data_IF_188547979111
#
_entry.id   IF_188547979111
#
_cell.length_a   1.000
_cell.length_b   1.000
_cell.length_c   1.000
_cell.angle_alpha   90.00
_cell.angle_beta   90.00
_cell.angle_gamma   90.00
#
_symmetry.space_group_name_H-M   'P 1'
#
loop_
_entity.id
_entity.type
_entity.pdbx_description
1 polymer ?
#
# COMPACT_ATOMS: atom_id res chain seq x y z
N UNK A 1 10.10 -4.46 8.50
CA UNK A 1 8.99 -3.75 7.88
C UNK A 1 8.92 -2.92 6.60
N UNK A 2 7.72 -3.78 5.80
CA UNK A 2 7.99 -3.07 4.10
C UNK A 2 6.82 -2.30 4.08
N UNK A 3 6.57 -1.21 3.63
CA UNK A 3 5.90 0.15 3.31
C UNK A 3 4.79 -0.01 2.01
N UNK A 4 3.77 -0.65 1.98
CA UNK A 4 3.29 -0.88 0.58
C UNK A 4 2.42 0.34 0.15
N UNK A 5 2.41 0.55 -0.85
CA UNK A 5 1.08 1.35 -1.45
C UNK A 5 -0.01 0.98 -1.46
N UNK A 6 -1.24 1.31 -1.86
CA UNK A 6 -2.59 0.64 -2.15
C UNK A 6 -3.30 2.31 -2.69
N UNK A 7 -3.77 1.71 -3.90
CA UNK A 7 -4.86 2.67 -4.31
C UNK A 7 -6.07 2.90 -4.29
N UNK A 8 -7.00 4.04 -3.90
CA UNK A 8 -8.08 3.77 -2.87
C UNK A 8 -9.26 4.48 -3.88
N UNK A 9 -10.18 3.77 -4.24
CA UNK A 9 -11.22 4.48 -5.24
C UNK A 9 -12.15 5.96 -4.43
N UNK A 10 -12.17 5.83 -3.31
CA UNK A 10 -12.65 6.97 -2.37
C UNK A 10 -12.36 7.05 -1.16
N UNK A 11 -12.72 8.59 -0.65
CA UNK A 11 -11.82 8.48 0.36
C UNK A 11 -12.93 8.14 1.92
N UNK A 12 -12.47 7.74 3.11
CA UNK A 12 -13.64 7.35 4.23
C UNK A 12 -13.81 5.77 4.53
N UNK A 13 -13.02 4.53 3.24
CA UNK A 13 -13.66 3.70 3.23
C UNK A 13 -12.18 2.67 4.22
N UNK A 14 -11.18 3.55 4.84
CA UNK A 14 -10.31 2.79 5.72
C UNK A 14 -10.29 3.92 7.04
N UNK A 15 -9.09 3.88 8.22
CA UNK A 15 -8.59 4.66 8.95
C UNK A 15 -7.42 4.39 8.95
N UNK A 16 -6.53 5.48 9.73
CA UNK A 16 -5.12 5.13 10.04
C UNK A 16 -5.72 4.56 11.43
N UNK A 17 -4.46 3.08 11.48
CA UNK A 17 -4.49 2.66 12.53
C UNK A 17 -5.20 0.67 12.50
N UNK A 18 -5.80 1.26 11.24
CA UNK A 18 -6.97 0.16 10.72
C UNK A 18 -6.24 -1.03 10.51
N UNK A 19 -5.74 -2.61 11.01
CA UNK A 19 -5.70 -3.59 10.43
C UNK A 19 -6.73 -4.15 9.35
N UNK A 20 -6.14 -4.19 8.09
CA UNK A 20 -6.74 -4.38 7.06
C UNK A 20 -6.16 -6.13 6.49
N UNK A 21 -6.85 -6.87 5.68
CA UNK A 21 -6.52 -8.30 5.44
C UNK A 21 -6.44 -7.88 3.85
N UNK A 22 -6.09 -8.77 2.73
CA UNK A 22 -6.00 -8.53 1.43
C UNK A 22 -5.61 -10.01 0.49
N UNK A 23 -5.91 -9.86 -0.74
CA UNK A 23 -6.31 -11.11 -1.24
C UNK A 23 -5.09 -11.04 -2.97
N UNK A 24 -4.70 -12.00 -2.74
CA UNK A 24 -3.24 -12.14 -3.88
C UNK A 24 -4.17 -12.49 -5.38
N UNK A 25 -4.43 -11.95 -6.46
CA UNK A 25 -4.72 -12.11 -7.65
C UNK A 25 -3.55 -12.37 -8.73
N UNK A 26 -3.75 -12.91 -9.40
CA UNK A 26 -2.65 -13.55 -10.48
C UNK A 26 -2.92 -13.04 -12.30
N UNK A 27 -1.79 -12.18 -12.34
CA UNK A 27 -1.73 -12.03 -14.06
C UNK A 27 -0.83 -12.70 -14.70
N UNK A 28 -0.74 -13.06 -15.91
CA UNK A 28 0.65 -14.03 -16.61
C UNK A 28 1.82 -14.21 -16.37
N UNK A 29 2.29 -12.47 -15.63
CA UNK A 29 3.80 -12.26 -15.51
C UNK A 29 3.69 -11.22 -14.47
N UNK A 30 2.57 -11.34 -12.96
CA UNK A 30 2.66 -10.10 -12.42
C UNK A 30 1.64 -10.72 -11.13
N UNK A 31 1.71 -10.41 -10.30
CA UNK A 31 0.70 -10.36 -9.04
C UNK A 31 0.03 -8.84 -8.29
N UNK A 32 -1.29 -8.64 -8.24
CA UNK A 32 -1.44 -7.96 -7.37
C UNK A 32 -2.22 -8.18 -6.27
N UNK A 33 -2.00 -7.29 -5.27
CA UNK A 33 -3.35 -7.47 -4.13
C UNK A 33 -4.85 -6.51 -3.61
N UNK A 34 -5.64 -7.23 -3.56
CA UNK A 34 -7.09 -6.34 -3.09
C UNK A 34 -7.13 -6.38 -1.73
N UNK A 35 -7.60 -5.07 -1.18
CA UNK A 35 -7.85 -5.59 0.33
C UNK A 35 -9.85 -6.02 0.49
N UNK A 36 -9.60 -6.37 1.62
CA UNK A 36 -10.89 -6.85 1.66
C UNK A 36 -11.80 -6.03 2.62
N UNK A 37 -13.01 -5.95 2.30
CA UNK A 37 -13.87 -6.16 1.08
C UNK A 37 -12.71 -4.87 -0.09
N UNK A 38 -13.31 -4.77 -1.05
CA UNK A 38 -12.51 -4.51 -2.27
C UNK A 38 -12.51 -3.01 -2.34
N UNK A 39 -11.78 -2.45 -1.20
CA UNK A 39 -11.62 -1.10 -1.21
C UNK A 39 -10.30 -0.01 -1.84
N UNK A 40 -9.27 -1.06 -1.45
CA UNK A 40 -7.78 -0.63 -2.18
C UNK A 40 -6.81 -1.41 -3.27
N UNK A 41 -6.12 -0.67 -3.55
CA UNK A 41 -5.50 -1.98 -4.98
C UNK A 41 -4.11 -1.70 -5.03
N UNK A 42 -3.13 -2.70 -4.86
CA UNK A 42 -1.97 -2.64 -4.70
C UNK A 42 -1.53 -2.14 -6.67
N UNK A 43 -0.12 -1.22 -6.66
CA UNK A 43 0.42 -2.22 -8.14
C UNK A 43 0.70 -3.66 -8.38
N UNK A 44 0.97 -3.54 -9.59
CA UNK A 44 1.55 -4.95 -9.80
C UNK A 44 3.15 -5.41 -9.44
N UNK A 45 2.99 -6.35 -8.60
CA UNK A 45 4.09 -7.37 -8.63
C UNK A 45 4.59 -7.55 -9.39
N UNK A 46 6.27 -7.95 -9.38
CA UNK A 46 6.96 -9.07 -10.23
C UNK A 46 7.15 -10.38 -9.17
N UNK A 47 7.12 -11.52 -9.75
CA UNK A 47 6.88 -12.97 -9.16
C UNK A 47 8.18 -12.30 -7.76
N UNK A 48 9.32 -12.36 -7.79
CA UNK A 48 10.17 -11.69 -6.74
C UNK A 48 10.24 -10.73 -5.60
N UNK A 49 8.80 -9.79 -6.08
CA UNK A 49 8.33 -8.29 -4.74
C UNK A 49 7.06 -9.20 -4.32
N UNK A 50 6.72 -10.19 -4.61
CA UNK A 50 5.65 -10.32 -4.10
C UNK A 50 4.98 -10.35 -2.69
N UNK A 51 4.18 -9.57 -1.97
CA UNK A 51 3.88 -9.28 -0.44
C UNK A 51 3.31 -10.92 -0.29
N UNK A 52 4.05 -11.06 1.00
CA UNK A 52 4.19 -12.60 1.54
C UNK A 52 3.07 -13.00 2.59
N UNK A 53 2.93 -11.50 3.61
CA UNK A 53 2.47 -10.60 4.64
C UNK A 53 0.77 -10.99 4.00
N UNK A 54 -0.54 -11.61 4.86
CA UNK A 54 -1.79 -11.58 4.73
C UNK A 54 -2.29 -10.33 5.08
N UNK A 55 -1.97 -9.65 6.04
CA UNK A 55 -2.62 -8.47 6.42
C UNK A 55 -1.88 -7.56 6.69
N UNK A 56 -1.98 -5.76 6.96
CA UNK A 56 -1.06 -4.49 6.89
C UNK A 56 -2.15 -3.88 8.34
N UNK A 57 -0.95 -2.66 8.91
CA UNK A 57 -1.62 -1.77 9.15
C UNK A 57 -1.57 -0.77 8.53
N UNK A 58 -3.01 -0.26 8.26
CA UNK A 58 -2.82 1.46 7.70
C UNK A 58 -1.99 2.57 8.24
N UNK A 59 -1.06 2.83 7.52
CA UNK A 59 -0.06 4.02 8.30
C UNK A 59 -0.87 5.46 7.47
N UNK A 60 -0.72 5.88 6.88
CA UNK A 60 -0.90 7.34 6.21
C UNK A 60 -2.14 6.87 5.33
N UNK A 61 -3.20 7.75 4.84
CA UNK A 61 -3.94 8.04 3.74
C UNK A 61 -3.70 9.44 3.77
N UNK A 62 -3.55 9.31 2.00
CA UNK A 62 -3.15 10.42 0.99
C UNK A 62 -4.05 10.63 0.29
N UNK A 63 -4.53 11.92 0.24
CA UNK A 63 -5.33 12.58 -0.88
C UNK A 63 -4.59 13.48 -1.82
N UNK A 64 -4.55 12.92 -3.01
CA UNK A 64 -3.92 13.47 -4.00
C UNK A 64 -5.03 13.98 -5.34
N UNK A 65 -4.53 14.46 -6.31
CA UNK A 65 -5.00 15.47 -7.55
C UNK A 65 -5.61 13.70 -8.56
N UNK A 66 -4.93 12.67 -8.11
CA UNK A 66 -5.02 11.53 -9.13
C UNK A 66 -5.68 10.55 -8.13
N UNK A 67 -5.95 10.78 -6.78
CA UNK A 67 -6.77 9.98 -6.39
C UNK A 67 -6.32 9.58 -4.69
N UNK A 68 -6.88 8.54 -4.10
CA UNK A 68 -6.94 8.33 -2.96
C UNK A 68 -5.82 7.13 -3.21
N UNK A 69 -4.58 7.47 -1.91
CA UNK A 69 -3.92 6.18 -1.53
C UNK A 69 -3.66 6.16 -0.46
N UNK A 70 -3.43 4.62 0.45
CA UNK A 70 -3.14 4.44 1.54
C UNK A 70 -1.67 3.80 1.28
N UNK A 71 -0.80 3.64 2.89
CA UNK A 71 0.14 2.92 2.81
C UNK A 71 0.18 1.56 4.14
N UNK A 72 0.36 0.54 3.89
CA UNK A 72 0.39 -0.20 4.46
C UNK A 72 1.54 -0.46 5.29
N UNK A 73 2.07 -0.70 6.82
CA UNK A 73 3.16 -1.27 6.74
C UNK A 73 2.62 -3.09 6.91
N UNK A 74 4.03 -3.65 6.80
CA UNK A 74 3.75 -5.22 6.51
C UNK A 74 4.68 -5.65 7.21
N UNK A 75 4.56 -6.75 8.09
CA UNK A 75 5.22 -7.44 8.88
C UNK A 75 6.22 -8.31 8.23
N UNK A 76 7.21 -7.79 6.90
CA UNK A 76 8.06 -8.73 6.26
C UNK A 76 9.06 -7.89 5.84
N UNK A 77 10.53 -8.64 5.13
CA UNK A 77 11.01 -8.05 4.32
C UNK A 77 10.88 -7.11 3.61
N UNK A 78 11.34 -5.98 3.82
CA UNK A 78 11.73 -4.82 2.55
C UNK A 78 11.87 -5.45 1.03
N UNK A 79 11.33 -4.75 0.33
CA UNK A 79 11.67 -4.46 -1.35
C UNK A 79 12.41 -3.21 -1.94
N UNK A 80 12.95 -3.11 -2.64
CA UNK A 80 13.43 -2.15 -3.72
C UNK A 80 12.20 -0.56 -3.72
N UNK A 81 12.03 0.33 -3.35
CA UNK A 81 11.20 1.46 -3.26
C UNK A 81 10.05 1.63 -2.38
N UNK A 82 9.79 0.53 -1.55
CA UNK A 82 8.84 0.14 -0.59
C UNK A 82 9.49 -0.27 1.25
N UNK A 83 10.52 0.45 0.90
CA UNK A 83 11.39 0.70 2.19
C UNK A 83 10.56 1.84 3.57
N UNK A 84 11.35 1.54 4.48
CA UNK A 84 11.40 2.63 5.65
C UNK A 84 11.67 4.27 5.17
N UNK A 85 13.09 3.64 4.46
CA UNK A 85 13.68 5.04 4.12
C UNK A 85 12.92 5.63 2.70
N UNK A 86 12.18 4.94 1.65
CA UNK A 86 11.76 5.23 0.63
C UNK A 86 9.80 5.87 1.81
N UNK A 87 9.52 5.09 2.33
CA UNK A 87 8.27 5.76 3.00
C UNK A 87 8.16 7.60 3.62
N UNK A 88 9.61 7.46 4.49
CA UNK A 88 10.15 8.38 4.82
C UNK A 88 10.23 9.92 4.05
N UNK A 89 10.81 9.38 2.67
CA UNK A 89 10.88 10.19 1.49
C UNK A 89 9.76 10.96 1.22
N UNK A 90 8.51 9.71 0.86
CA UNK A 90 7.29 10.13 0.61
C UNK A 90 6.90 10.89 1.60
N UNK A 91 6.57 10.58 2.72
CA UNK A 91 6.19 11.59 3.45
C UNK A 91 6.55 13.23 3.87
N UNK A 92 7.93 13.01 3.83
CA UNK A 92 8.51 14.48 3.64
C UNK A 92 8.22 15.37 2.39
N UNK A 93 8.02 14.98 1.21
CA UNK A 93 7.70 15.50 0.18
C UNK A 93 6.07 15.99 0.35
N UNK A 94 5.33 15.19 0.69
CA UNK A 94 3.77 15.47 1.12
C UNK A 94 3.34 16.77 2.30
N UNK A 95 4.62 16.92 2.63
CA UNK A 95 4.61 18.02 3.75
C UNK A 95 4.58 19.78 3.77
N UNK A 96 5.12 18.89 1.88
CA UNK A 96 5.97 20.55 1.17
C UNK A 96 5.00 20.80 0.44
N UNK A 97 3.59 20.72 0.47
CA UNK A 97 2.31 21.30 -0.32
C UNK A 97 0.98 22.06 0.88
N UNK A 98 1.77 22.97 1.37
CA UNK A 98 0.48 23.34 1.86
C UNK A 98 0.43 24.85 1.04
#
# INVERSE_FOLDING_TARGET
>A
MRYSEFKMEREGLVSVGQEVTFTESQLPASYYYTIVPAVAMSRNYAPYERIISRKGIVKVIRDTPQGFYIVLELDEKEVEGETEADFRRMMETDTGKV
#
